data_IF_666679107693
#
_entry.id   IF_666679107693
#
_cell.length_a   1.000
_cell.length_b   1.000
_cell.length_c   1.000
_cell.angle_alpha   90.00
_cell.angle_beta   90.00
_cell.angle_gamma   90.00
#
_symmetry.space_group_name_H-M   'P 1'
#
loop_
_entity.id
_entity.type
_entity.pdbx_description
1 polymer ?
#
# COMPACT_ATOMS: atom_id res chain seq x y z
N UNK A 1 19.43 6.55 28.51
CA UNK A 1 17.92 6.09 28.51
C UNK A 1 18.07 4.87 27.71
N UNK A 2 17.32 3.94 28.40
CA UNK A 2 16.97 2.27 27.91
C UNK A 2 15.89 2.93 27.05
N UNK A 3 15.86 1.97 26.15
CA UNK A 3 14.79 2.28 24.69
C UNK A 3 13.65 1.24 25.28
N UNK A 4 12.41 1.99 25.59
CA UNK A 4 10.85 1.24 25.97
C UNK A 4 10.59 1.36 24.85
N UNK A 5 9.97 -0.25 24.86
CA UNK A 5 9.05 0.03 24.06
C UNK A 5 7.72 -0.78 24.27
N UNK A 6 6.57 0.58 23.53
CA UNK A 6 5.48 0.51 24.25
C UNK A 6 4.66 -0.54 23.72
N UNK A 7 5.23 -2.19 23.17
CA UNK A 7 3.93 -3.04 23.11
C UNK A 7 4.84 -4.12 24.26
N UNK A 8 5.81 -4.01 24.78
CA UNK A 8 6.63 -4.78 25.66
C UNK A 8 5.87 -4.19 27.27
N UNK A 9 5.15 -5.02 28.01
CA UNK A 9 4.60 -5.14 29.38
C UNK A 9 4.73 -6.49 30.45
N UNK A 10 5.46 -5.99 31.28
CA UNK A 10 5.99 -7.11 32.01
C UNK A 10 6.85 -8.26 31.30
N UNK A 11 7.61 -7.57 30.17
CA UNK A 11 8.14 -9.07 29.54
C UNK A 11 7.65 -9.52 28.56
N UNK A 12 6.73 -9.05 28.32
CA UNK A 12 5.38 -9.97 27.83
C UNK A 12 4.82 -8.89 26.36
N UNK A 13 4.84 -9.33 25.24
CA UNK A 13 4.12 -8.52 24.01
C UNK A 13 3.00 -8.69 24.25
N UNK A 14 2.23 -7.55 23.99
CA UNK A 14 0.67 -6.97 24.47
C UNK A 14 0.15 -6.26 23.83
N UNK A 15 -0.72 -6.32 22.73
CA UNK A 15 -1.54 -5.85 21.42
C UNK A 15 -2.42 -5.36 22.23
N UNK A 16 -3.63 -4.07 22.41
CA UNK A 16 -4.59 -3.62 22.41
C UNK A 16 -5.05 -4.37 22.25
N UNK A 17 -6.62 -4.50 22.58
CA UNK A 17 -7.76 -4.95 21.89
C UNK A 17 -8.22 -4.49 20.31
N UNK A 18 -8.60 -4.97 19.75
CA UNK A 18 -8.96 -4.54 17.85
C UNK A 18 -7.08 -4.38 17.31
N UNK A 19 -6.24 -4.34 17.90
CA UNK A 19 -5.15 -3.96 17.41
C UNK A 19 -4.73 -4.63 16.32
N UNK A 20 -5.44 -4.86 15.09
CA UNK A 20 -4.59 -5.66 13.53
C UNK A 20 -3.71 -4.24 12.67
N UNK A 21 -2.85 -5.31 11.89
CA UNK A 21 -1.50 -4.45 11.35
C UNK A 21 -3.10 -3.58 10.23
N UNK A 22 -3.74 -3.92 9.70
CA UNK A 22 -4.72 -3.08 8.61
C UNK A 22 -4.82 -1.61 9.73
N UNK A 23 -5.83 -2.35 10.60
CA UNK A 23 -6.05 -0.84 11.72
C UNK A 23 -5.38 0.17 11.91
N UNK A 24 -3.73 -0.43 12.10
CA UNK A 24 -2.85 0.53 12.29
C UNK A 24 -2.38 1.20 11.36
N UNK A 25 -2.29 0.77 9.88
CA UNK A 25 -2.20 1.41 8.45
C UNK A 25 -3.46 2.53 8.52
N UNK A 26 -4.46 1.94 9.07
CA UNK A 26 -5.47 3.20 8.64
C UNK A 26 -5.25 4.29 9.53
N UNK A 27 -4.97 3.79 11.24
CA UNK A 27 -5.13 4.96 11.87
C UNK A 27 -3.67 6.17 11.28
N UNK A 28 -2.77 5.18 10.94
CA UNK A 28 -1.15 6.15 10.35
C UNK A 28 -1.95 7.21 9.08
N UNK A 29 -2.88 6.59 8.02
CA UNK A 29 -2.76 7.21 7.16
C UNK A 29 -3.84 8.67 7.34
N UNK A 30 -4.79 8.15 8.39
CA UNK A 30 -5.74 9.49 8.92
C UNK A 30 -4.66 10.48 9.81
N UNK A 31 -3.70 10.04 10.64
CA UNK A 31 -3.07 11.02 11.48
C UNK A 31 -1.80 11.47 11.04
N UNK A 32 -1.12 10.87 10.17
CA UNK A 32 0.09 11.39 9.30
C UNK A 32 -0.50 10.82 7.60
N UNK A 33 -1.20 11.52 7.16
CA UNK A 33 -1.70 10.52 5.19
C UNK A 33 -0.02 11.02 4.79
N UNK A 34 -0.05 12.58 4.99
CA UNK A 34 1.26 13.18 4.00
C UNK A 34 2.79 12.80 4.02
N UNK A 35 3.04 11.82 5.51
CA UNK A 35 4.15 11.47 5.55
C UNK A 35 4.63 10.57 4.63
N UNK A 36 6.03 10.22 4.18
CA UNK A 36 6.39 9.01 3.50
C UNK A 36 5.79 7.76 4.25
N UNK A 37 5.86 6.51 4.45
CA UNK A 37 5.30 5.38 4.77
C UNK A 37 6.50 4.25 3.98
N UNK A 38 6.90 4.30 2.53
CA UNK A 38 7.83 3.50 2.27
C UNK A 38 7.99 4.43 0.79
N UNK A 39 9.54 3.85 1.03
CA UNK A 39 10.90 4.57 -0.29
C UNK A 39 10.94 3.00 -0.79
N UNK A 40 10.87 3.15 -1.86
CA UNK A 40 11.36 2.07 -3.02
C UNK A 40 12.70 2.56 -3.57
N UNK A 41 13.68 1.89 -3.14
CA UNK A 41 14.49 2.68 -4.57
C UNK A 41 14.88 1.73 -5.63
N UNK A 42 14.57 2.16 -6.76
CA UNK A 42 14.42 1.64 -7.97
C UNK A 42 15.75 1.57 -9.04
N UNK A 43 16.60 0.53 -9.01
CA UNK A 43 18.17 0.28 -9.83
C UNK A 43 17.72 -0.25 -11.14
N UNK A 44 16.24 -0.19 -11.62
CA UNK A 44 16.31 -1.02 -12.86
C UNK A 44 16.75 0.13 -14.16
N UNK A 45 16.62 1.13 -14.28
CA UNK A 45 16.41 2.36 -14.66
C UNK A 45 17.96 3.13 -15.12
N UNK A 46 18.27 3.07 -13.69
CA UNK A 46 19.42 4.01 -13.31
C UNK A 46 20.50 3.64 -12.48
N UNK A 47 21.87 3.14 -12.69
CA UNK A 47 22.54 2.92 -12.09
C UNK A 47 22.84 3.81 -10.49
N UNK A 48 22.51 5.05 -10.50
CA UNK A 48 22.57 5.83 -9.07
C UNK A 48 21.04 5.45 -8.05
N UNK A 49 20.14 5.07 -8.74
CA UNK A 49 18.89 4.24 -8.53
C UNK A 49 17.89 5.92 -8.07
N UNK A 50 16.65 4.89 -8.47
CA UNK A 50 15.76 6.66 -8.38
C UNK A 50 14.73 5.94 -6.97
N UNK A 51 14.64 6.89 -5.92
CA UNK A 51 13.80 7.02 -5.14
C UNK A 51 12.43 6.93 -5.48
N UNK A 52 11.47 6.14 -5.08
CA UNK A 52 9.85 6.01 -5.37
C UNK A 52 9.24 6.03 -3.98
N UNK A 53 8.81 7.34 -3.71
CA UNK A 53 7.99 7.43 -2.01
C UNK A 53 7.10 6.89 -2.53
N UNK A 54 5.97 6.35 -1.07
CA UNK A 54 5.16 6.40 -1.10
C UNK A 54 4.17 6.62 -0.01
N UNK A 55 3.09 7.58 0.38
CA UNK A 55 2.63 8.21 1.18
C UNK A 55 1.63 7.17 2.23
N UNK A 56 1.68 7.33 3.73
CA UNK A 56 0.71 6.81 3.97
C UNK A 56 -0.95 6.77 3.65
N UNK A 57 -1.22 7.83 3.21
CA UNK A 57 -2.74 8.01 2.80
C UNK A 57 -2.79 7.08 1.28
N UNK A 58 -1.72 7.11 0.23
CA UNK A 58 -1.66 6.22 -0.72
C UNK A 58 -1.36 4.98 -1.00
N UNK A 59 -1.01 4.32 0.58
CA UNK A 59 -0.47 2.68 0.55
C UNK A 59 -1.75 2.28 0.99
N UNK A 60 -2.74 3.14 1.71
CA UNK A 60 -3.74 3.07 2.39
C UNK A 60 -4.84 3.44 1.10
N UNK A 61 -5.21 4.02 0.56
CA UNK A 61 -5.87 3.98 -0.67
C UNK A 61 -5.60 2.58 -1.72
N UNK A 62 -4.47 2.09 -2.09
CA UNK A 62 -3.85 0.82 -3.01
C UNK A 62 -4.00 -0.27 -2.41
N UNK A 63 -4.09 -0.27 -0.64
CA UNK A 63 -4.35 -1.70 -0.23
C UNK A 63 -5.58 -1.88 -0.27
N UNK A 64 -6.60 -0.73 -0.16
CA UNK A 64 -7.96 -0.85 -0.37
C UNK A 64 -8.61 -1.38 -1.73
N UNK A 65 -7.97 -0.72 -2.30
CA UNK A 65 -8.46 -1.32 -3.70
C UNK A 65 -8.06 -2.26 -4.08
N UNK A 66 -6.68 -2.80 -4.01
CA UNK A 66 -6.62 -4.08 -4.16
C UNK A 66 -7.57 -5.24 -2.96
N UNK A 67 -7.58 -5.00 -1.39
CA UNK A 67 -8.79 -5.79 -1.16
C UNK A 67 -9.93 -5.96 -1.57
N UNK A 68 -10.51 -4.73 -2.06
CA UNK A 68 -11.80 -4.96 -2.81
C UNK A 68 -11.82 -5.60 -3.76
N UNK A 69 -10.98 -5.72 -4.90
CA UNK A 69 -11.05 -6.37 -6.04
C UNK A 69 -10.81 -7.98 -5.65
N UNK A 70 -9.76 -8.31 -4.93
CA UNK A 70 -9.31 -9.41 -3.78
C UNK A 70 -11.04 -10.41 -2.93
N UNK A 71 -11.61 -9.60 -2.85
CA UNK A 71 -12.91 -9.72 -2.10
C UNK A 71 -14.26 -10.00 -3.52
N UNK A 72 -13.89 -9.51 -4.11
CA UNK A 72 -14.85 -9.96 -4.95
C UNK A 72 -14.46 -11.48 -5.97
N UNK A 73 -13.38 -11.85 -5.71
CA UNK A 73 -12.11 -13.14 -6.50
C UNK A 73 -12.36 -14.15 -5.91
N UNK A 74 -12.04 -13.96 -4.48
CA UNK A 74 -12.13 -15.24 -3.45
C UNK A 74 -13.10 -15.30 -2.09
N UNK A 75 -13.13 -16.55 -1.96
CA UNK A 75 -14.00 -16.54 -0.29
C UNK A 75 -13.26 -16.98 0.19
N UNK A 76 -13.69 -16.33 1.46
CA UNK A 76 -12.77 -16.26 2.65
C UNK A 76 -12.49 -17.82 2.92
N UNK A 77 -10.67 -17.38 3.66
CA UNK A 77 -10.29 -18.54 4.01
C UNK A 77 -9.32 -19.68 2.70
N UNK A 78 -9.74 -19.09 1.33
CA UNK A 78 -8.84 -19.57 -0.06
C UNK A 78 -7.52 -19.07 0.28
N UNK A 79 -6.46 -19.69 -0.02
CA UNK A 79 -5.15 -19.49 -0.14
C UNK A 79 -4.92 -18.42 -1.61
N UNK A 80 -4.56 -17.74 -1.34
CA UNK A 80 -4.09 -16.55 -2.40
C UNK A 80 -3.50 -17.21 -3.88
N UNK A 81 -3.22 -18.10 -3.98
CA UNK A 81 -2.01 -18.60 -4.82
C UNK A 81 -2.88 -18.89 -6.27
N UNK A 82 -3.48 -19.08 -6.33
CA UNK A 82 -4.59 -19.39 -7.40
C UNK A 82 -5.27 -17.79 -8.03
N UNK A 83 -5.65 -16.77 -7.25
CA UNK A 83 -6.25 -15.75 -7.72
C UNK A 83 -5.31 -14.79 -8.15
N UNK A 84 -3.96 -14.52 -6.99
CA UNK A 84 -2.89 -13.56 -7.78
C UNK A 84 -3.00 -13.27 -9.34
N UNK A 85 -2.93 -14.51 -9.85
CA UNK A 85 -2.35 -14.39 -11.23
C UNK A 85 -3.41 -13.29 -12.58
N UNK A 86 -5.04 -13.84 -11.91
CA UNK A 86 -6.17 -13.49 -12.34
C UNK A 86 -5.57 -11.69 -12.00
N UNK A 87 -5.41 -11.40 -11.59
CA UNK A 87 -5.56 -10.18 -10.37
C UNK A 87 -4.00 -9.01 -11.34
N UNK A 88 -3.17 -9.84 -11.57
CA UNK A 88 -1.82 -9.26 -12.00
C UNK A 88 -2.39 -8.67 -13.56
N UNK A 89 -3.35 -9.57 -14.16
CA UNK A 89 -3.87 -9.25 -15.45
C UNK A 89 -4.54 -8.42 -16.07
N UNK A 90 -5.45 -8.15 -14.83
CA UNK A 90 -6.83 -7.27 -14.72
C UNK A 90 -6.19 -5.67 -14.18
N UNK A 91 -5.34 -6.25 -13.22
CA UNK A 91 -4.51 -4.68 -12.83
C UNK A 91 -3.75 -3.88 -13.91
N UNK A 92 -2.87 -4.95 -14.18
CA UNK A 92 -2.08 -3.86 -15.62
C UNK A 92 -2.70 -3.65 -16.16
N UNK A 93 -3.69 -3.96 -17.27
CA UNK A 93 -4.74 -3.46 -17.79
C UNK A 93 -5.05 -1.44 -17.09
N UNK A 94 -5.44 -1.68 -16.08
CA UNK A 94 -6.40 -0.39 -15.05
C UNK A 94 -5.14 0.47 -14.85
N UNK A 95 -3.75 0.13 -14.48
CA UNK A 95 -2.51 1.12 -14.50
C UNK A 95 -2.14 1.64 -15.85
N UNK A 96 -2.42 0.65 -16.57
CA UNK A 96 -1.84 1.86 -18.49
C UNK A 96 -2.64 2.36 -18.62
N UNK A 97 -4.13 2.02 -18.12
CA UNK A 97 -5.03 3.05 -18.70
C UNK A 97 -5.36 4.29 -18.27
N UNK A 98 -5.00 3.95 -16.71
CA UNK A 98 -4.54 5.19 -15.58
C UNK A 98 -3.73 6.49 -15.79
N UNK A 99 -2.32 5.36 -16.36
CA UNK A 99 -1.73 6.22 -16.50
C UNK A 99 -1.59 7.18 -18.14
N UNK A 100 -2.34 6.04 -19.52
CA UNK A 100 -2.54 6.90 -20.29
C UNK A 100 -3.34 8.35 -20.05
N UNK A 101 -4.84 8.11 -19.40
CA UNK A 101 -5.84 9.44 -19.14
C UNK A 101 -4.39 10.26 -18.69
N UNK A 102 -3.81 9.98 -17.30
CA UNK A 102 -3.38 11.51 -17.19
C UNK A 102 -2.39 11.85 -17.89
N UNK A 103 -1.53 11.10 -18.89
CA UNK A 103 -0.42 11.73 -20.06
C UNK A 103 -1.66 12.81 -21.21
N UNK A 104 -3.11 12.65 -21.51
CA UNK A 104 -3.60 13.03 -22.45
C UNK A 104 -4.62 14.56 -21.60
N UNK A 105 -4.03 14.27 -19.99
CA UNK A 105 -4.81 16.07 -19.56
C UNK A 105 -3.52 17.20 -19.40
N UNK A 106 -2.76 17.30 -20.03
CA UNK A 106 -1.54 17.99 -20.04
C UNK A 106 -1.00 19.07 -21.34
N UNK A 107 -1.95 19.26 -22.39
CA UNK A 107 -1.87 20.04 -23.60
C UNK A 107 -2.96 20.78 -24.03
N UNK A 108 -3.94 21.62 -23.59
CA UNK A 108 -4.32 23.00 -24.10
C UNK A 108 -3.69 24.24 -23.69
N UNK A 109 -2.91 24.60 -24.73
CA UNK A 109 -2.59 26.04 -24.86
C UNK A 109 -3.19 26.96 -25.65
N UNK A 110 -3.50 28.04 -24.30
CA UNK A 110 -4.83 29.10 -24.75
C UNK A 110 -3.34 30.49 -24.95
#
# INVERSE_FOLDING_TARGET
MAYHNPYIVDGHIRFPDNTNLVMHVERWAKVRGQRVAYRFWDYSTERDGVAREMSWVDFAARNRAVGARLQQVTKPGTASRSCVRRIWTTSSRFSASCMRAHRGAAVRPG
#
